data_IF_236949734153
#
_entry.id   IF_236949734153
#
_cell.length_a   1.000
_cell.length_b   1.000
_cell.length_c   1.000
_cell.angle_alpha   90.00
_cell.angle_beta   90.00
_cell.angle_gamma   90.00
#
_symmetry.space_group_name_H-M   'P 1'
#
loop_
_entity.id
_entity.type
_entity.pdbx_description
1 polymer ?
#
# COMPACT_ATOMS: atom_id res chain seq x y z
N UNK A 1 -44.84 68.16 -13.91
CA UNK A 1 -43.66 67.65 -13.94
C UNK A 1 -42.99 68.05 -12.56
N UNK A 2 -42.59 67.12 -11.95
CA UNK A 2 -41.88 66.97 -10.80
C UNK A 2 -41.81 65.23 -10.24
N UNK A 3 -40.52 65.13 -9.99
CA UNK A 3 -39.91 63.75 -10.02
C UNK A 3 -39.74 62.92 -9.10
N UNK A 4 -40.34 61.41 -9.74
CA UNK A 4 -40.48 60.64 -8.71
C UNK A 4 -38.64 59.93 -8.39
N UNK A 5 -38.06 60.02 -7.14
CA UNK A 5 -36.73 59.08 -6.61
C UNK A 5 -37.38 57.80 -6.26
N UNK A 6 -36.48 57.02 -7.15
CA UNK A 6 -36.51 55.47 -6.93
C UNK A 6 -35.53 55.41 -5.63
N UNK A 7 -34.94 55.45 -4.69
CA UNK A 7 -34.38 55.23 -3.91
C UNK A 7 -34.40 53.44 -3.54
N UNK A 8 -33.37 52.56 -4.46
CA UNK A 8 -33.08 51.31 -4.66
C UNK A 8 -31.71 51.14 -3.15
N UNK A 9 -32.38 50.51 -2.35
CA UNK A 9 -31.80 49.89 -0.97
C UNK A 9 -31.07 48.89 -1.32
N UNK A 10 -29.84 48.87 -1.79
CA UNK A 10 -29.09 47.73 -2.45
C UNK A 10 -28.57 47.13 -1.03
N UNK A 11 -29.11 46.12 -0.21
CA UNK A 11 -28.76 45.43 0.77
C UNK A 11 -27.82 43.98 -0.06
N UNK A 12 -26.33 45.04 0.52
CA UNK A 12 -25.26 44.14 0.54
C UNK A 12 -25.32 42.86 1.49
N UNK A 13 -25.59 41.49 1.07
CA UNK A 13 -25.33 40.62 1.54
C UNK A 13 -23.79 40.03 1.76
N UNK A 14 -23.25 40.95 2.62
CA UNK A 14 -21.58 40.66 2.45
C UNK A 14 -22.03 39.46 3.83
N UNK A 15 -21.71 38.07 3.20
CA UNK A 15 -21.33 37.00 4.02
C UNK A 15 -19.98 36.82 4.06
N UNK A 16 -19.63 37.64 5.31
CA UNK A 16 -18.01 37.53 5.94
C UNK A 16 -18.25 35.98 6.35
N UNK A 17 -17.44 35.39 6.16
CA UNK A 17 -17.47 33.48 6.55
C UNK A 17 -16.01 34.37 7.16
N UNK A 18 -16.33 34.91 8.50
CA UNK A 18 -14.93 34.82 9.46
C UNK A 18 -14.75 33.57 9.65
N UNK A 19 -13.99 33.25 9.27
CA UNK A 19 -13.15 31.32 9.51
C UNK A 19 -12.50 32.05 11.31
N UNK A 20 -13.09 31.20 12.58
CA UNK A 20 -13.38 31.36 13.56
C UNK A 20 -11.55 31.14 14.15
N UNK A 21 -10.91 31.82 13.95
CA UNK A 21 -9.72 31.95 14.47
C UNK A 21 -9.15 31.70 16.28
N UNK A 22 -8.83 30.63 16.54
CA UNK A 22 -9.11 30.20 17.82
C UNK A 22 -7.80 31.28 18.87
N UNK A 23 -8.19 31.32 20.08
CA UNK A 23 -6.95 32.78 20.45
C UNK A 23 -5.76 32.10 20.69
N UNK A 24 -5.34 30.70 20.15
CA UNK A 24 -4.10 30.22 19.91
C UNK A 24 -3.15 30.47 18.66
N UNK A 25 -4.34 30.56 17.61
CA UNK A 25 -3.81 30.52 16.11
C UNK A 25 -3.43 29.23 15.80
N UNK A 26 -3.85 28.35 16.48
CA UNK A 26 -4.43 27.18 15.89
C UNK A 26 -6.22 26.93 14.95
N UNK A 27 -5.68 26.58 13.49
CA UNK A 27 -6.84 26.32 12.92
C UNK A 27 -8.12 25.06 13.96
N UNK A 28 -8.93 25.55 14.14
CA UNK A 28 -9.54 24.37 14.63
C UNK A 28 -10.67 23.64 14.08
N UNK A 29 -11.38 22.22 14.51
CA UNK A 29 -12.75 21.61 13.36
C UNK A 29 -13.30 22.07 12.05
N UNK A 30 -13.51 23.21 12.58
CA UNK A 30 -14.41 23.92 11.43
C UNK A 30 -13.46 24.53 10.15
N UNK A 31 -12.36 25.09 11.01
CA UNK A 31 -11.36 25.84 9.91
C UNK A 31 -11.06 24.45 9.18
N UNK A 32 -10.21 23.46 9.82
CA UNK A 32 -10.08 22.16 9.16
C UNK A 32 -10.80 21.72 8.07
N UNK A 33 -12.28 21.87 8.49
CA UNK A 33 -13.28 20.83 7.61
C UNK A 33 -13.03 21.83 5.98
N UNK A 34 -13.09 23.17 6.28
CA UNK A 34 -13.08 23.99 5.24
C UNK A 34 -11.51 24.40 4.07
N UNK A 35 -10.84 24.01 4.89
CA UNK A 35 -9.23 23.49 4.28
C UNK A 35 -9.05 22.34 3.64
N UNK A 36 -9.77 20.97 4.34
CA UNK A 36 -9.71 20.08 4.04
C UNK A 36 -10.54 19.62 2.57
N UNK A 37 -11.94 20.26 2.99
CA UNK A 37 -13.05 20.16 1.30
C UNK A 37 -12.54 20.71 0.09
N UNK A 38 -11.27 21.34 0.16
CA UNK A 38 -11.08 21.62 -1.46
C UNK A 38 -10.49 20.38 -2.31
N UNK A 39 -10.02 20.51 -3.36
CA UNK A 39 -9.02 19.47 -4.00
C UNK A 39 -7.43 19.36 -3.47
N UNK A 40 -6.72 18.27 -3.01
CA UNK A 40 -5.67 17.91 -2.11
C UNK A 40 -4.75 18.94 -2.85
N UNK A 41 -4.29 19.26 -4.12
CA UNK A 41 -3.80 19.90 -4.68
C UNK A 41 -3.73 21.20 -4.15
N UNK A 42 -4.93 22.17 -3.14
CA UNK A 42 -4.65 23.10 -3.26
C UNK A 42 -4.70 23.03 -0.63
N UNK A 43 -4.61 21.75 -0.78
CA UNK A 43 -4.68 21.39 1.02
C UNK A 43 -3.25 22.50 1.60
N UNK A 44 -3.04 22.84 2.81
CA UNK A 44 -2.26 23.16 3.40
C UNK A 44 -1.26 22.22 3.44
N UNK A 45 0.31 22.91 2.99
CA UNK A 45 1.20 22.28 2.58
C UNK A 45 1.37 21.45 3.46
N UNK A 46 2.23 20.15 3.26
CA UNK A 46 2.34 19.15 4.56
C UNK A 46 4.04 19.66 5.01
N UNK A 47 4.31 19.09 6.49
CA UNK A 47 5.43 19.60 6.89
C UNK A 47 6.72 18.46 6.37
N UNK A 48 7.60 18.68 5.59
CA UNK A 48 8.42 17.73 4.79
C UNK A 48 9.81 17.99 5.33
N UNK A 49 11.25 17.01 5.35
CA UNK A 49 11.90 17.30 6.10
C UNK A 49 12.73 17.66 4.54
N UNK A 50 13.50 18.68 4.63
CA UNK A 50 14.41 19.15 3.91
C UNK A 50 15.02 18.15 2.45
N UNK A 51 15.10 18.56 1.67
CA UNK A 51 15.56 17.09 0.44
C UNK A 51 14.44 16.45 -0.01
N UNK A 52 13.54 15.73 0.55
CA UNK A 52 12.57 14.86 0.45
C UNK A 52 11.66 15.32 -0.73
N UNK A 53 11.67 14.29 -1.53
CA UNK A 53 10.71 14.37 -2.87
C UNK A 53 9.42 14.31 -2.18
N UNK A 54 8.39 14.88 -2.66
CA UNK A 54 7.42 14.29 -2.21
C UNK A 54 5.60 14.73 -3.00
N UNK A 55 4.78 14.26 -3.09
CA UNK A 55 3.75 14.08 -4.03
C UNK A 55 2.59 14.63 -2.82
N UNK A 56 1.63 15.15 -3.50
CA UNK A 56 0.42 14.91 -2.28
C UNK A 56 -0.69 14.03 -2.75
N UNK A 57 -1.31 13.34 -1.39
CA UNK A 57 -2.10 12.34 -1.48
C UNK A 57 -3.63 12.50 -2.62
N UNK A 58 -3.75 11.26 -3.39
CA UNK A 58 -4.67 11.18 -4.36
C UNK A 58 -5.15 9.83 -4.14
N UNK A 59 -6.43 9.75 -4.82
CA UNK A 59 -7.50 8.78 -4.84
C UNK A 59 -6.52 7.34 -5.81
N UNK A 60 -6.67 6.25 -4.70
CA UNK A 60 -5.80 5.19 -5.71
C UNK A 60 -6.35 4.85 -7.27
N UNK A 61 -5.67 4.48 -8.20
CA UNK A 61 -5.57 4.37 -9.05
C UNK A 61 -6.41 3.08 -9.70
N UNK A 62 -7.35 3.28 -10.47
CA UNK A 62 -7.78 1.36 -10.57
C UNK A 62 -6.96 0.20 -11.18
N UNK A 63 -7.13 -0.93 -10.45
CA UNK A 63 -6.61 -1.96 -10.56
C UNK A 63 -6.33 -2.65 -12.05
N UNK A 64 -5.04 -3.23 -12.68
CA UNK A 64 -5.42 -4.01 -13.77
C UNK A 64 -6.22 -5.26 -13.46
N UNK A 65 -7.09 -5.12 -14.76
CA UNK A 65 -8.45 -6.32 -14.71
C UNK A 65 -7.15 -7.66 -14.79
N UNK A 66 -8.14 -8.56 -13.65
CA UNK A 66 -7.82 -10.51 -14.05
C UNK A 66 -7.22 -10.30 -15.55
N UNK A 67 -6.27 -10.91 -15.49
CA UNK A 67 -6.19 -11.84 -17.18
C UNK A 67 -5.77 -13.35 -16.73
N UNK A 68 -5.67 -13.57 -17.84
CA UNK A 68 -5.29 -15.86 -17.69
C UNK A 68 -3.75 -15.64 -17.35
N UNK A 69 -2.95 -14.78 -17.28
CA UNK A 69 -1.44 -14.64 -16.72
C UNK A 69 -1.96 -14.09 -14.89
N UNK A 70 -2.72 -13.27 -14.44
CA UNK A 70 -2.62 -13.26 -13.43
C UNK A 70 -3.79 -14.56 -12.28
N UNK A 71 -4.14 -15.14 -13.33
CA UNK A 71 -5.96 -16.32 -12.91
C UNK A 71 -4.46 -17.31 -12.59
N UNK A 72 -3.46 -18.30 -13.45
CA UNK A 72 -2.45 -18.55 -13.26
C UNK A 72 -1.43 -18.32 -12.01
N UNK A 73 -1.40 -17.22 -11.81
CA UNK A 73 -0.51 -16.22 -10.84
C UNK A 73 -1.56 -16.57 -9.11
N UNK A 74 -3.08 -16.49 -9.59
CA UNK A 74 -3.53 -16.70 -8.50
C UNK A 74 -3.31 -18.22 -7.82
N UNK A 75 -3.26 -19.01 -8.82
CA UNK A 75 -3.80 -20.21 -8.29
C UNK A 75 -2.33 -20.87 -8.04
N UNK A 76 -0.95 -20.40 -8.30
CA UNK A 76 0.30 -20.73 -8.08
C UNK A 76 0.69 -19.77 -6.33
N UNK A 77 -0.11 -18.84 -6.08
CA UNK A 77 -0.35 -18.32 -4.84
C UNK A 77 -0.73 -18.74 -3.90
N UNK A 78 -1.56 -20.13 -4.01
CA UNK A 78 -2.11 -20.22 -2.88
C UNK A 78 -1.70 -21.59 -3.39
N UNK A 79 -0.73 -22.74 -4.34
CA UNK A 79 -0.41 -23.79 -4.10
C UNK A 79 0.73 -24.28 -2.99
N UNK A 80 0.65 -25.83 -2.61
CA UNK A 80 1.47 -26.30 -1.38
C UNK A 80 2.13 -26.67 -1.87
N UNK A 81 2.60 -27.40 -3.26
CA UNK A 81 3.25 -28.00 -3.77
C UNK A 81 4.94 -27.28 -4.09
N UNK A 82 4.73 -25.54 -4.13
CA UNK A 82 5.71 -25.07 -3.72
C UNK A 82 6.35 -25.07 -2.28
N UNK A 83 6.25 -26.22 -1.73
CA UNK A 83 7.20 -25.54 -0.38
C UNK A 83 7.42 -27.67 0.06
N UNK A 84 8.59 -27.67 0.67
CA UNK A 84 9.04 -28.78 0.91
C UNK A 84 8.41 -30.06 1.89
N UNK A 85 7.64 -29.49 2.21
CA UNK A 85 6.58 -30.53 3.10
C UNK A 85 4.97 -30.81 2.59
N UNK A 86 4.92 -29.72 1.36
CA UNK A 86 3.77 -29.61 0.34
C UNK A 86 2.23 -29.17 1.57
N UNK A 87 2.79 -28.61 2.66
CA UNK A 87 2.00 -27.69 3.50
C UNK A 87 1.68 -26.28 3.67
N UNK A 88 2.44 -25.76 3.23
CA UNK A 88 2.16 -23.99 3.24
C UNK A 88 2.23 -23.67 1.52
N UNK A 89 1.77 -22.49 1.82
CA UNK A 89 1.60 -21.52 0.16
C UNK A 89 2.00 -20.40 0.25
N UNK A 90 2.27 -19.35 -0.52
CA UNK A 90 2.23 -17.82 -0.55
C UNK A 90 1.21 -17.22 0.72
N UNK A 91 -0.22 -18.18 0.68
CA UNK A 91 -1.46 -17.12 0.96
C UNK A 91 -1.02 -18.10 2.61
N UNK A 92 -0.63 -18.78 3.04
CA UNK A 92 -0.11 -19.21 4.45
C UNK A 92 0.16 -18.18 5.28
N UNK A 93 1.12 -17.27 4.67
CA UNK A 93 1.81 -16.09 5.55
C UNK A 93 0.90 -14.95 5.27
N UNK A 94 0.40 -14.97 4.00
CA UNK A 94 -0.27 -13.45 3.39
C UNK A 94 -1.33 -13.81 3.50
N UNK A 95 -2.60 -14.38 4.20
CA UNK A 95 -3.47 -14.19 4.60
C UNK A 95 -4.75 -13.37 3.67
N UNK A 96 -5.50 -13.66 2.54
CA UNK A 96 -6.75 -12.56 2.42
C UNK A 96 -6.97 -12.11 3.21
N UNK A 97 -7.78 -12.78 4.29
CA UNK A 97 -8.95 -11.78 5.18
C UNK A 97 -8.32 -11.45 6.14
N UNK A 98 -6.81 -10.71 6.44
CA UNK A 98 -5.72 -9.62 6.82
C UNK A 98 -5.30 -8.52 5.91
N UNK A 99 -5.97 -8.40 4.49
CA UNK A 99 -5.27 -7.87 3.71
C UNK A 99 -4.18 -8.25 3.35
N UNK A 100 -3.86 -9.60 2.99
CA UNK A 100 -2.81 -10.12 2.55
C UNK A 100 -1.70 -10.36 3.78
N UNK A 101 -1.84 -9.67 4.55
CA UNK A 101 -0.85 -9.69 6.10
C UNK A 101 -0.67 -10.69 6.55
N UNK A 102 0.35 -11.58 7.86
CA UNK A 102 -0.18 -12.39 8.56
C UNK A 102 -0.47 -11.72 9.95
N UNK A 103 -1.26 -12.16 10.28
CA UNK A 103 -1.90 -11.79 12.14
C UNK A 103 -0.61 -12.05 12.73
N UNK A 104 0.16 -12.83 12.62
CA UNK A 104 1.34 -13.26 13.76
C UNK A 104 2.17 -12.55 13.84
N UNK A 105 2.75 -12.38 15.17
CA UNK A 105 3.87 -11.56 15.27
C UNK A 105 5.33 -12.28 14.24
N UNK A 106 5.27 -12.97 13.62
CA UNK A 106 6.13 -13.97 13.32
C UNK A 106 5.46 -14.49 12.62
N UNK A 107 5.97 -15.02 11.12
CA UNK A 107 5.51 -16.12 10.20
C UNK A 107 5.97 -17.44 10.47
N UNK A 108 5.09 -18.11 10.19
CA UNK A 108 5.76 -20.04 10.63
C UNK A 108 5.57 -20.46 9.21
N UNK A 109 6.85 -20.77 8.55
CA UNK A 109 7.31 -21.93 7.55
C UNK A 109 6.73 -23.26 7.49
N UNK A 110 7.51 -24.16 7.05
CA UNK A 110 7.67 -25.48 6.59
C UNK A 110 8.09 -26.02 8.22
N UNK A 111 7.29 -27.10 8.14
CA UNK A 111 7.78 -27.97 9.45
C UNK A 111 7.46 -27.26 10.81
N UNK A 112 6.57 -26.31 10.41
CA UNK A 112 6.44 -24.87 11.68
C UNK A 112 7.79 -24.31 12.36
N UNK A 113 8.54 -24.31 11.13
CA UNK A 113 9.65 -22.88 11.52
C UNK A 113 9.31 -21.61 11.43
N UNK A 114 9.86 -20.73 12.75
CA UNK A 114 10.04 -19.68 12.57
C UNK A 114 10.94 -18.95 12.37
N UNK A 115 10.16 -18.02 11.40
CA UNK A 115 10.40 -16.93 10.32
C UNK A 115 11.59 -16.19 11.13
N UNK A 116 11.95 -14.51 10.65
CA UNK A 116 12.56 -13.42 11.51
C UNK A 116 11.82 -12.36 11.72
N UNK A 117 10.74 -11.92 10.79
CA UNK A 117 9.91 -11.02 10.74
C UNK A 117 8.62 -11.19 10.87
N UNK A 118 7.45 -10.06 11.00
CA UNK A 118 6.42 -10.69 10.41
C UNK A 118 5.89 -10.29 8.89
N UNK A 119 5.15 -11.05 7.95
CA UNK A 119 5.09 -10.65 7.00
C UNK A 119 3.92 -9.82 6.32
N UNK A 120 4.90 -8.56 5.76
CA UNK A 120 4.07 -7.48 5.56
C UNK A 120 2.87 -7.78 4.54
N UNK A 121 1.80 -6.79 4.66
CA UNK A 121 0.38 -7.04 3.74
C UNK A 121 1.22 -6.60 2.04
N UNK A 122 0.87 -7.89 1.20
CA UNK A 122 0.95 -7.65 -0.10
C UNK A 122 -0.13 -6.79 -1.18
N UNK A 123 -1.05 -6.09 -0.12
CA UNK A 123 -2.10 -4.74 -0.79
C UNK A 123 -0.87 -3.66 -1.80
N UNK A 124 -1.70 -3.27 -2.64
CA UNK A 124 -1.11 -2.05 -3.08
C UNK A 124 0.46 -2.59 -3.81
N UNK A 125 0.83 -3.42 -3.98
CA UNK A 125 1.96 -3.89 -5.05
C UNK A 125 1.99 -3.50 -6.51
N UNK A 126 0.53 -3.77 -7.15
CA UNK A 126 0.10 -2.83 -8.66
C UNK A 126 0.45 -1.69 -9.09
N UNK A 127 0.85 -0.87 -7.82
CA UNK A 127 1.09 0.49 -8.08
C UNK A 127 2.51 0.80 -7.97
N UNK A 128 3.21 0.72 -7.98
CA UNK A 128 4.76 0.50 -7.69
C UNK A 128 5.44 1.86 -8.68
N UNK A 129 5.79 2.57 -7.78
CA UNK A 129 6.43 3.44 -8.41
C UNK A 129 7.91 3.00 -9.05
N UNK A 130 8.67 3.60 -9.46
CA UNK A 130 10.15 2.93 -10.40
C UNK A 130 11.50 2.68 -9.67
N UNK A 131 11.16 3.25 -8.16
CA UNK A 131 12.02 3.04 -6.97
C UNK A 131 11.55 1.76 -6.05
N UNK A 132 10.79 1.02 -6.01
CA UNK A 132 10.22 0.01 -5.38
C UNK A 132 11.37 -0.83 -4.90
N UNK A 133 11.87 -0.78 -3.77
CA UNK A 133 12.78 -1.99 -2.58
C UNK A 133 11.60 -3.16 -1.88
N UNK A 134 11.51 -4.10 -2.11
CA UNK A 134 11.28 -5.00 -1.37
C UNK A 134 11.59 -5.64 -0.03
N UNK A 135 10.94 -6.74 0.54
CA UNK A 135 11.41 -6.94 2.01
C UNK A 135 11.58 -5.54 3.29
N UNK A 136 11.55 -6.09 4.42
CA UNK A 136 11.72 -4.67 5.56
C UNK A 136 13.26 -4.15 5.51
N UNK A 137 14.64 -4.72 4.64
CA UNK A 137 15.55 -4.33 4.41
C UNK A 137 15.80 -3.67 2.89
N UNK A 138 14.74 -3.86 2.01
CA UNK A 138 15.05 -3.31 1.15
C UNK A 138 15.92 -4.16 -0.44
N UNK A 139 16.05 -5.66 0.41
CA UNK A 139 17.12 -6.45 -0.72
C UNK A 139 16.99 -6.99 -1.89
N UNK A 140 15.27 -6.74 -2.35
CA UNK A 140 14.83 -7.35 -3.79
C UNK A 140 14.82 -6.04 -4.07
N UNK A 141 15.18 -5.74 -5.47
CA UNK A 141 14.58 -4.89 -6.21
C UNK A 141 13.52 -4.85 -7.08
N UNK A 142 12.90 -5.96 -7.03
CA UNK A 142 11.63 -6.25 -8.03
C UNK A 142 10.58 -7.07 -7.04
N UNK A 143 9.31 -7.30 -7.99
CA UNK A 143 8.79 -8.09 -7.42
C UNK A 143 8.86 -9.53 -7.99
N UNK A 144 9.34 -9.37 -9.23
CA UNK A 144 9.79 -10.81 -9.83
C UNK A 144 11.33 -11.62 -9.10
N UNK A 145 11.92 -10.35 -8.77
CA UNK A 145 13.00 -11.24 -7.25
C UNK A 145 12.59 -11.48 -6.00
N UNK A 146 11.32 -10.40 -5.49
CA UNK A 146 10.92 -11.08 -4.41
C UNK A 146 10.05 -12.06 -4.62
N UNK A 147 9.55 -12.22 -5.43
CA UNK A 147 8.67 -14.07 -5.23
C UNK A 147 9.27 -15.19 -5.29
N UNK A 148 10.83 -15.35 -5.60
CA UNK A 148 11.17 -16.36 -6.03
C UNK A 148 12.18 -16.50 -4.64
N UNK A 149 12.50 -15.23 -3.79
CA UNK A 149 13.37 -15.76 -2.44
C UNK A 149 12.88 -16.60 -1.09
N UNK A 150 11.12 -16.64 -1.02
CA UNK A 150 10.73 -17.46 -0.20
C UNK A 150 10.57 -18.72 -0.65
N UNK A 151 10.76 -19.10 -1.84
CA UNK A 151 10.65 -20.76 -2.07
C UNK A 151 11.84 -21.34 -1.72
N UNK A 152 13.36 -20.48 -1.58
CA UNK A 152 14.39 -21.12 -1.28
C UNK A 152 14.54 -21.04 0.19
N UNK A 153 14.03 -20.06 0.93
CA UNK A 153 14.52 -19.69 2.54
C UNK A 153 14.26 -21.01 3.29
N UNK A 154 14.86 -21.16 3.90
CA UNK A 154 14.72 -23.16 4.98
C UNK A 154 13.73 -22.64 5.72
N UNK A 155 13.38 -21.55 6.49
CA UNK A 155 12.46 -21.13 7.98
C UNK A 155 11.07 -20.73 6.37
N UNK A 156 11.19 -20.91 5.36
CA UNK A 156 9.64 -20.57 5.01
C UNK A 156 9.36 -21.69 4.17
N UNK A 157 9.59 -21.95 2.92
CA UNK A 157 9.16 -22.82 1.75
C UNK A 157 10.18 -23.99 1.62
N UNK A 158 11.61 -23.75 1.60
CA UNK A 158 12.40 -24.87 1.66
C UNK A 158 12.83 -25.63 0.18
N UNK A 159 12.80 -25.38 -0.58
CA UNK A 159 13.13 -25.61 -1.87
C UNK A 159 14.39 -25.02 -2.69
N UNK A 160 14.42 -26.18 -3.67
CA UNK A 160 15.53 -25.11 -4.72
C UNK A 160 14.32 -24.67 -6.20
N UNK A 161 14.92 -23.89 -6.56
CA UNK A 161 14.68 -22.67 -7.36
C UNK A 161 14.59 -23.82 -8.47
N UNK A 162 14.94 -24.66 -9.14
CA UNK A 162 15.72 -25.76 -10.15
C UNK A 162 14.62 -26.70 -10.01
N UNK A 163 13.93 -26.74 -8.65
CA UNK A 163 12.53 -28.52 -8.15
C UNK A 163 11.29 -27.98 -8.89
N UNK A 164 11.20 -26.49 -8.60
CA UNK A 164 10.10 -26.11 -9.06
C UNK A 164 9.24 -26.30 -10.30
N UNK A 165 10.15 -25.88 -11.57
CA UNK A 165 9.16 -26.55 -12.59
C UNK A 165 8.42 -27.90 -12.18
N UNK A 166 9.50 -29.13 -12.25
CA UNK A 166 9.45 -30.18 -12.04
C UNK A 166 7.80 -30.47 -11.10
N UNK A 167 8.43 -29.90 -9.95
CA UNK A 167 7.17 -29.44 -8.71
C UNK A 167 5.58 -29.42 -9.13
N UNK A 168 5.64 -28.19 -10.07
CA UNK A 168 4.61 -27.58 -10.63
C UNK A 168 3.75 -28.68 -11.61
N UNK A 169 4.33 -29.02 -12.60
CA UNK A 169 4.42 -30.22 -13.66
C UNK A 169 3.92 -31.65 -13.21
N UNK A 170 4.38 -32.02 -11.85
CA UNK A 170 3.73 -33.27 -11.41
C UNK A 170 2.72 -32.92 -10.13
N UNK A 171 2.69 -31.74 -10.05
CA UNK A 171 1.24 -30.83 -9.68
C UNK A 171 0.00 -30.55 -10.86
N UNK A 172 0.16 -30.94 -12.09
CA UNK A 172 -0.66 -31.01 -12.94
C UNK A 172 -0.61 -29.48 -13.55
N UNK A 173 0.30 -28.55 -13.65
CA UNK A 173 0.44 -27.24 -14.09
C UNK A 173 0.77 -26.57 -15.73
N UNK A 174 1.19 -27.99 -15.99
CA UNK A 174 1.85 -27.35 -17.45
C UNK A 174 0.63 -27.35 -18.53
N UNK A 175 -0.95 -27.52 -18.59
CA UNK A 175 -1.90 -27.45 -19.45
C UNK A 175 -2.51 -25.89 -18.89
N UNK A 176 -2.02 -25.57 -17.63
CA UNK A 176 -2.28 -23.81 -17.34
C UNK A 176 -1.35 -22.69 -17.97
N UNK A 177 -0.10 -23.47 -17.80
CA UNK A 177 1.16 -22.59 -18.45
C UNK A 177 1.14 -22.76 -20.04
N UNK A 178 0.30 -23.77 -20.55
CA UNK A 178 0.44 -23.37 -21.80
C UNK A 178 -0.73 -22.69 -22.50
N UNK A 179 -1.64 -22.75 -21.89
CA UNK A 179 -2.84 -21.61 -22.12
C UNK A 179 -2.22 -20.51 -22.12
N UNK A 180 -1.22 -19.60 -21.15
CA UNK A 180 -0.97 -18.37 -20.74
C UNK A 180 0.48 -18.10 -21.91
N UNK A 181 1.33 -19.42 -22.01
CA UNK A 181 2.45 -18.97 -22.90
C UNK A 181 2.99 -20.12 -23.96
N UNK A 182 2.15 -20.69 -24.35
CA UNK A 182 1.52 -21.12 -25.45
C UNK A 182 1.78 -22.84 -25.75
N UNK A 183 0.71 -23.19 -26.54
CA UNK A 183 0.44 -24.28 -26.59
C UNK A 183 1.54 -25.00 -26.61
N UNK A 184 2.32 -24.59 -27.38
CA UNK A 184 3.90 -25.74 -28.12
C UNK A 184 4.98 -26.10 -26.95
N UNK A 185 4.65 -25.28 -25.47
CA UNK A 185 5.45 -25.21 -24.61
C UNK A 185 5.62 -27.47 -23.76
N UNK A 186 6.96 -27.50 -23.54
CA UNK A 186 6.77 -29.03 -23.11
C UNK A 186 7.12 -28.79 -21.94
N UNK A 187 7.87 -27.57 -21.22
CA UNK A 187 8.40 -27.68 -19.42
C UNK A 187 7.49 -26.46 -18.91
N UNK A 188 8.13 -25.89 -18.04
CA UNK A 188 7.41 -24.53 -17.40
C UNK A 188 9.05 -24.02 -16.80
N UNK A 189 9.16 -22.96 -16.96
CA UNK A 189 10.32 -21.95 -16.85
C UNK A 189 10.47 -20.91 -15.39
N UNK A 190 11.18 -21.26 -14.53
CA UNK A 190 11.19 -20.31 -13.47
C UNK A 190 10.80 -18.95 -13.71
N UNK A 191 11.09 -18.43 -14.34
CA UNK A 191 10.28 -16.86 -14.72
C UNK A 191 9.36 -16.69 -15.10
N UNK A 192 8.63 -17.79 -15.76
CA UNK A 192 7.44 -17.58 -16.02
C UNK A 192 6.39 -17.93 -14.90
N UNK A 193 7.09 -18.77 -13.73
CA UNK A 193 6.54 -18.69 -12.41
C UNK A 193 6.04 -17.54 -11.67
N UNK A 194 7.49 -17.03 -11.77
CA UNK A 194 7.32 -15.24 -11.09
C UNK A 194 6.90 -14.06 -11.66
N UNK A 195 6.15 -14.33 -13.09
CA UNK A 195 5.79 -13.38 -13.78
C UNK A 195 4.51 -13.75 -13.93
N UNK A 196 4.00 -15.16 -13.68
CA UNK A 196 2.48 -15.35 -13.14
C UNK A 196 2.07 -14.41 -11.74
N UNK A 197 3.29 -15.13 -10.38
CA UNK A 197 3.11 -14.56 -9.53
C UNK A 197 2.95 -12.86 -9.24
N UNK A 198 3.76 -12.13 -9.97
CA UNK A 198 3.56 -11.01 -10.27
C UNK A 198 2.57 -10.31 -10.40
N UNK A 199 1.98 -11.03 -11.94
CA UNK A 199 1.11 -10.50 -12.52
C UNK A 199 -0.30 -10.25 -11.28
N UNK A 200 -0.43 -11.77 -10.22
CA UNK A 200 -1.35 -11.59 -9.90
C UNK A 200 -1.41 -10.89 -8.40
N UNK A 201 -0.10 -10.60 -8.21
CA UNK A 201 0.26 -9.79 -7.16
C UNK A 201 -0.38 -8.16 -7.34
N UNK A 202 0.28 -7.66 -8.91
CA UNK A 202 -0.39 -6.62 -9.05
C UNK A 202 -1.80 -6.12 -8.97
N UNK A 203 -2.58 -7.44 -9.03
CA UNK A 203 -4.24 -7.63 -8.77
C UNK A 203 -4.54 -7.26 -7.38
N UNK A 204 -3.66 -7.26 -6.31
CA UNK A 204 -4.21 -6.93 -4.62
C UNK A 204 -4.10 -5.89 -5.08
N UNK A 205 -5.71 -5.16 -4.81
CA UNK A 205 -5.72 -3.91 -4.47
C UNK A 205 -6.57 -3.82 -3.05
N UNK A 206 -6.94 -2.94 -1.95
CA UNK A 206 -7.32 -2.74 -0.92
C UNK A 206 -8.96 -2.75 -1.12
N UNK A 207 -9.67 -3.27 -0.23
CA UNK A 207 -10.97 -2.53 -0.46
C UNK A 207 -11.03 -0.87 0.04
N UNK A 208 -11.62 -0.40 -0.46
CA UNK A 208 -11.97 1.03 -0.40
C UNK A 208 -12.39 1.41 0.98
N UNK A 209 -11.80 2.32 1.24
CA UNK A 209 -11.99 2.91 2.81
C UNK A 209 -12.93 4.49 2.74
N UNK A 210 -13.06 4.78 3.90
CA UNK A 210 -13.56 5.79 4.20
C UNK A 210 -12.33 7.16 3.85
N UNK A 211 -11.57 6.71 3.76
CA UNK A 211 -10.31 8.05 3.45
C UNK A 211 -9.99 7.82 1.75
N UNK A 212 -10.41 6.98 1.17
CA UNK A 212 -10.26 6.72 -0.25
C UNK A 212 -11.59 7.60 -0.66
N UNK A 213 -12.71 7.39 -0.28
CA UNK A 213 -14.33 7.91 -0.63
C UNK A 213 -14.00 9.97 -0.15
N UNK A 214 -13.23 9.89 0.85
CA UNK A 214 -12.78 11.56 1.64
C UNK A 214 -11.70 12.01 -0.01
N UNK A 215 -10.68 10.94 -0.52
CA UNK A 215 -9.70 11.50 -1.37
C UNK A 215 -10.66 11.93 -2.63
N UNK A 216 -11.63 11.30 -2.90
CA UNK A 216 -12.22 11.32 -4.42
C UNK A 216 -13.59 12.51 -4.00
N UNK A 217 -13.35 13.19 -3.17
CA UNK A 217 -14.28 14.17 -3.18
C UNK A 217 -15.43 14.48 -1.79
N UNK A 218 -15.64 13.62 -1.39
CA UNK A 218 -16.68 13.18 -0.31
C UNK A 218 -16.19 13.53 0.88
N UNK A 219 -16.15 15.43 1.39
CA UNK A 219 -15.52 15.67 2.35
C UNK A 219 -16.08 15.47 3.65
N UNK A 220 -17.09 14.99 3.78
CA UNK A 220 -18.09 14.20 4.74
C UNK A 220 -17.51 12.72 5.39
N UNK A 221 -16.66 11.98 4.53
CA UNK A 221 -16.23 10.82 4.34
C UNK A 221 -15.59 10.56 6.06
N UNK A 222 -14.73 11.47 6.25
CA UNK A 222 -14.01 10.91 7.62
C UNK A 222 -14.54 12.10 8.51
N UNK A 223 -14.30 11.53 9.83
CA UNK A 223 -15.14 12.26 11.52
C UNK A 223 -14.43 13.39 11.49
N UNK A 224 -14.47 13.68 12.34
CA UNK A 224 -13.94 15.08 13.07
C UNK A 224 -12.23 14.57 13.47
N UNK A 225 -12.25 13.68 14.18
CA UNK A 225 -11.46 13.32 14.78
C UNK A 225 -10.56 12.01 13.83
N UNK A 226 -10.86 11.79 12.88
CA UNK A 226 -9.66 11.28 11.89
C UNK A 226 -9.54 12.45 10.74
N UNK A 227 -9.98 13.78 10.67
CA UNK A 227 -9.66 14.74 9.82
C UNK A 227 -8.36 15.68 10.86
N UNK A 228 -8.92 15.59 12.14
CA UNK A 228 -7.79 16.07 12.67
C UNK A 228 -6.35 15.13 12.88
N UNK A 229 -6.85 13.81 12.84
CA UNK A 229 -5.34 12.55 12.79
C UNK A 229 -4.67 12.85 11.67
N UNK A 230 -6.02 13.02 10.10
CA UNK A 230 -5.00 13.51 8.72
C UNK A 230 -3.95 14.96 8.80
N UNK A 231 -4.34 15.80 9.25
CA UNK A 231 -3.98 17.26 9.75
C UNK A 231 -2.58 16.99 10.53
N UNK A 232 -2.84 16.29 11.38
CA UNK A 232 -1.58 15.80 12.59
C UNK A 232 -0.48 14.92 11.94
N UNK A 233 -0.93 14.19 11.20
CA UNK A 233 0.24 12.91 9.91
C UNK A 233 0.77 13.91 9.50
N UNK A 234 -0.14 14.81 8.21
CA UNK A 234 0.45 15.84 7.50
C UNK A 234 1.15 17.18 8.12
N UNK A 235 1.24 17.52 8.89
CA UNK A 235 2.08 18.70 9.89
C UNK A 235 2.83 18.38 10.73
N UNK A 236 2.56 17.22 11.87
CA UNK A 236 3.59 17.41 12.88
C UNK A 236 3.80 15.60 13.15
N UNK A 237 3.65 15.04 12.12
CA UNK A 237 4.33 13.49 12.38
C UNK A 237 5.54 13.59 11.23
N UNK A 238 6.03 14.13 11.29
CA UNK A 238 7.45 14.25 10.82
C UNK A 238 7.70 12.97 9.77
N UNK A 239 6.81 12.69 8.81
CA UNK A 239 6.79 11.99 7.71
C UNK A 239 7.57 12.01 6.78
N UNK A 240 8.87 11.03 6.86
CA UNK A 240 10.29 10.94 5.86
C UNK A 240 9.89 10.43 5.06
N UNK A 241 8.94 9.97 4.54
CA UNK A 241 8.53 9.43 3.18
C UNK A 241 6.58 9.31 2.76
N UNK A 242 6.24 10.74 2.73
CA UNK A 242 5.34 11.11 2.11
C UNK A 242 4.85 10.34 0.68
N UNK A 243 5.77 9.59 -0.16
CA UNK A 243 5.88 9.04 -1.36
C UNK A 243 4.42 8.21 -1.27
N UNK A 244 3.06 8.18 -0.67
CA UNK A 244 2.42 7.54 -0.93
C UNK A 244 2.07 7.11 -2.65
N UNK A 245 2.36 7.96 -3.54
CA UNK A 245 2.33 7.46 -4.72
C UNK A 245 3.01 8.46 -6.22
N UNK A 246 4.14 8.76 -5.57
CA UNK A 246 5.13 9.47 -7.01
C UNK A 246 6.51 9.51 -6.75
N UNK A 247 6.92 9.32 -7.90
CA UNK A 247 8.02 9.35 -8.70
C UNK A 247 9.03 10.76 -8.26
N UNK A 248 10.13 11.25 -8.17
CA UNK A 248 11.05 11.83 -9.06
C UNK A 248 12.38 11.61 -8.43
N UNK A 249 13.53 11.23 -10.14
CA UNK A 249 14.88 10.86 -9.33
C UNK A 249 15.45 12.23 -8.72
N UNK A 250 16.36 11.54 -7.42
CA UNK A 250 17.61 11.72 -7.13
C UNK A 250 17.85 11.61 -5.46
N UNK A 251 17.43 10.95 -4.94
CA UNK A 251 18.01 10.32 -3.62
C UNK A 251 18.77 9.07 -3.69
N UNK A 252 19.83 8.91 -3.48
CA UNK A 252 21.36 7.96 -3.09
C UNK A 252 20.59 8.04 -1.71
N UNK A 253 20.09 6.83 -1.18
CA UNK A 253 20.57 6.43 0.21
C UNK A 253 21.82 6.79 0.49
N UNK A 254 21.56 7.59 1.65
CA UNK A 254 22.47 7.60 2.45
C UNK A 254 22.73 6.32 3.40
N UNK A 255 23.19 5.29 2.48
CA UNK A 255 23.62 4.12 2.94
C UNK A 255 25.26 4.96 3.82
N UNK A 256 24.58 4.96 5.04
CA UNK A 256 25.89 5.36 5.90
C UNK A 256 25.70 3.82 5.85
N UNK A 257 27.03 3.51 5.20
CA UNK A 257 27.65 1.85 5.76
C UNK A 257 27.54 1.63 6.93
N UNK A 258 26.95 2.70 8.02
CA UNK A 258 27.67 2.12 9.32
C UNK A 258 26.51 1.86 10.17
N UNK A 259 25.17 1.19 9.54
CA UNK A 259 24.16 0.37 10.01
C UNK A 259 23.85 -0.06 9.84
N UNK A 260 23.11 -1.85 9.50
CA UNK A 260 22.51 -2.50 8.46
C UNK A 260 21.15 -2.87 9.33
N UNK A 261 21.11 -2.27 10.74
CA UNK A 261 19.81 -2.54 11.38
C UNK A 261 18.97 -2.00 11.18
N UNK A 262 19.09 -0.77 10.10
CA UNK A 262 17.49 0.07 10.09
C UNK A 262 16.56 -0.77 9.04
N UNK A 263 15.55 -0.82 9.10
CA UNK A 263 14.43 -1.32 8.30
C UNK A 263 13.40 -0.72 7.75
N UNK A 264 13.13 -0.65 6.34
CA UNK A 264 12.53 0.47 5.50
C UNK A 264 10.99 0.59 6.31
N UNK A 265 10.51 1.98 6.20
CA UNK A 265 9.33 2.02 7.09
C UNK A 265 8.13 1.56 6.01
N UNK A 266 6.65 0.43 6.91
CA UNK A 266 6.08 -0.04 6.58
C UNK A 266 5.00 0.99 5.73
N UNK A 267 4.18 0.42 4.82
CA UNK A 267 3.25 1.00 4.10
C UNK A 267 1.60 1.73 5.03
N UNK A 268 1.13 2.54 5.44
CA UNK A 268 1.02 3.13 6.75
C UNK A 268 -0.93 2.77 6.22
N UNK A 269 -1.11 1.77 5.13
CA UNK A 269 -2.59 1.06 4.84
C UNK A 269 -2.60 -0.13 5.80
N UNK A 270 -0.75 -0.36 5.81
CA UNK A 270 -0.88 -1.90 6.65
C UNK A 270 -1.28 -2.16 8.15
N UNK A 271 -1.51 -0.78 8.73
CA UNK A 271 -1.70 -0.64 10.29
C UNK A 271 -2.69 -1.46 11.07
N UNK A 272 -4.24 -1.27 10.26
CA UNK A 272 -5.13 -1.58 10.98
C UNK A 272 -6.63 -2.20 10.66
N UNK A 273 -5.50 -3.95 10.78
CA UNK A 273 -5.97 -5.70 10.84
C UNK A 273 -6.04 -5.33 12.26
N UNK A 274 -5.77 -4.85 13.40
CA UNK A 274 -5.83 -5.42 14.94
C UNK A 274 -7.02 -4.68 15.67
N UNK A 275 -7.83 -4.69 15.90
CA UNK A 275 -8.65 -4.54 16.49
C UNK A 275 -8.15 -5.08 17.75
N UNK A 276 -7.76 -4.12 18.36
CA UNK A 276 -7.56 -3.54 20.22
C UNK A 276 -7.73 -2.10 20.24
N UNK A 277 -7.95 -1.83 21.03
CA UNK A 277 -8.97 -0.66 21.55
C UNK A 277 -7.16 -0.10 22.22
N UNK A 278 -7.00 1.23 21.32
CA UNK A 278 -5.89 1.97 21.75
C UNK A 278 -5.83 2.49 23.65
N UNK A 279 -5.18 2.03 24.10
CA UNK A 279 -5.11 2.48 25.57
C UNK A 279 -3.34 2.71 24.67
N UNK A 280 -2.81 3.94 24.34
CA UNK A 280 -1.37 4.39 24.89
C UNK A 280 -1.63 5.76 25.00
N UNK A 281 -1.38 6.17 26.18
CA UNK A 281 -1.01 7.51 26.67
C UNK A 281 -1.50 7.39 28.67
N UNK A 282 -0.61 6.68 29.29
CA UNK A 282 -0.35 6.98 30.88
C UNK A 282 1.25 7.03 30.59
N UNK A 283 1.73 8.26 30.38
CA UNK A 283 3.06 9.27 31.19
C UNK A 283 3.21 10.34 30.36
#
# INVERSE_FOLDING_TARGET
MLRVVFVVLAIMFSTCQAVAHTSSGECDIQCLRLAYAKPTDQWLAPTIDDGVAWAELAPIGTPPMPTPLSELGKRLFFETALSSDEQISCATCHDPRHAFADPRPVSLGVYDRQGTRNSQSLTHLGLDSPQHAFFWDGRAKTLHEQVLMPLTDPNEMDITLDSVPNRLANAGYLPHFRTVFGQQMTAIDINQVAHALTAYLHTLTPTPTRFDEFLKGDITALSDAELLGLHLFRTKGAVHELSFWASDERWRFSQSQSNPSRAKTPRLWQIRHHRRPCRFWQI
#
